data_IF_774234492759
#
_entry.id   IF_774234492759
#
_cell.length_a   1.000
_cell.length_b   1.000
_cell.length_c   1.000
_cell.angle_alpha   90.00
_cell.angle_beta   90.00
_cell.angle_gamma   90.00
#
_symmetry.space_group_name_H-M   'P 1'
#
loop_
_entity.id
_entity.type
_entity.pdbx_description
1 polymer ?
#
# COMPACT_ATOMS: atom_id res chain seq x y z
N UNK A 1 17.23 -20.53 -19.03
CA UNK A 1 16.52 -19.37 -19.63
C UNK A 1 15.39 -19.36 -19.85
N UNK A 2 14.32 -18.23 -18.69
CA UNK A 2 13.23 -18.32 -18.95
C UNK A 2 13.29 -16.32 -19.72
N UNK A 3 12.71 -17.11 -20.69
CA UNK A 3 12.70 -15.48 -21.85
C UNK A 3 11.30 -15.15 -21.03
N UNK A 4 11.35 -13.78 -20.69
CA UNK A 4 9.83 -13.04 -20.42
C UNK A 4 9.51 -12.35 -21.84
N UNK A 5 9.46 -13.12 -22.49
CA UNK A 5 7.75 -12.75 -23.35
C UNK A 5 7.09 -11.91 -22.61
N UNK A 6 7.35 -10.86 -23.05
CA UNK A 6 6.25 -9.51 -22.98
C UNK A 6 4.96 -10.61 -23.58
N UNK A 7 4.44 -11.18 -22.87
CA UNK A 7 2.72 -11.41 -23.96
C UNK A 7 2.02 -10.28 -24.13
N UNK A 8 2.11 -9.71 -25.06
CA UNK A 8 0.86 -8.20 -25.91
C UNK A 8 -0.34 -8.53 -24.74
N UNK A 9 -0.32 -7.72 -23.94
CA UNK A 9 -1.63 -7.95 -22.76
C UNK A 9 -2.52 -7.57 -23.61
N UNK A 10 -3.29 -7.88 -23.59
CA UNK A 10 -4.60 -7.75 -24.36
C UNK A 10 -5.61 -6.60 -23.80
N UNK A 11 -5.67 -6.62 -22.57
CA UNK A 11 -6.26 -5.50 -21.33
C UNK A 11 -5.54 -4.70 -21.35
N UNK A 12 -6.22 -3.11 -20.79
CA UNK A 12 -5.12 -2.13 -20.53
C UNK A 12 -5.25 -2.69 -19.01
N UNK A 13 -3.75 -2.19 -19.30
CA UNK A 13 -2.93 -2.14 -17.84
C UNK A 13 -1.68 -1.33 -17.29
N UNK A 14 -2.13 -0.66 -16.12
CA UNK A 14 -1.48 0.41 -15.74
C UNK A 14 -0.51 -0.15 -14.77
N UNK A 15 0.83 -0.05 -14.55
CA UNK A 15 2.04 -0.75 -13.91
C UNK A 15 3.01 0.47 -13.13
N UNK A 16 2.94 0.35 -11.97
CA UNK A 16 4.02 1.04 -11.17
C UNK A 16 4.73 -0.01 -10.82
N UNK A 17 6.41 0.70 -11.13
CA UNK A 17 7.01 -0.75 -10.40
C UNK A 17 8.39 -0.03 -10.10
N UNK A 18 9.58 -0.91 -9.31
CA UNK A 18 10.61 -0.86 -8.85
C UNK A 18 11.21 0.86 -8.53
N UNK A 19 11.86 1.68 -9.55
CA UNK A 19 12.65 3.36 -9.50
C UNK A 19 11.09 3.72 -9.37
N UNK A 20 9.93 3.57 -10.06
CA UNK A 20 8.86 4.24 -10.45
C UNK A 20 8.55 4.60 -8.77
N UNK A 21 8.05 3.53 -7.95
CA UNK A 21 7.57 3.16 -7.10
C UNK A 21 8.43 4.13 -6.14
N UNK A 22 9.96 3.96 -5.93
CA UNK A 22 10.58 4.64 -4.77
C UNK A 22 10.54 6.41 -5.40
N UNK A 23 10.55 6.98 -6.21
CA UNK A 23 10.51 8.11 -6.75
C UNK A 23 9.24 9.06 -6.12
N UNK A 24 7.88 8.26 -6.04
CA UNK A 24 6.15 8.78 -5.42
C UNK A 24 6.49 9.31 -4.07
N UNK A 25 7.57 9.18 -3.40
CA UNK A 25 7.91 9.16 -2.10
C UNK A 25 6.60 9.57 -0.92
N UNK A 26 5.60 8.95 -1.31
CA UNK A 26 3.86 8.58 -0.62
C UNK A 26 4.20 7.81 0.43
N UNK A 27 3.03 7.49 1.23
CA UNK A 27 3.03 7.06 2.50
C UNK A 27 2.03 5.74 2.11
N UNK A 28 1.04 5.46 1.53
CA UNK A 28 0.66 4.54 1.15
C UNK A 28 0.48 3.49 -0.35
N UNK A 29 0.08 2.33 -0.55
CA UNK A 29 -0.53 2.09 -2.00
C UNK A 29 -1.55 2.92 -2.30
N UNK A 30 -2.79 3.21 -1.15
CA UNK A 30 -3.44 4.04 -1.84
C UNK A 30 -3.10 5.50 -2.48
N UNK A 31 -2.50 6.19 -1.74
CA UNK A 31 -1.14 7.63 -2.40
C UNK A 31 -0.59 7.18 -3.74
N UNK A 32 -0.20 5.80 -4.14
CA UNK A 32 0.58 5.54 -5.43
C UNK A 32 -0.50 5.25 -6.12
N UNK A 33 -1.75 5.15 -6.04
CA UNK A 33 -2.78 4.77 -6.95
C UNK A 33 -2.82 5.90 -7.10
N UNK A 34 -3.08 7.02 -6.98
CA UNK A 34 -3.55 8.44 -7.41
C UNK A 34 -2.54 9.18 -8.47
N UNK A 35 -1.95 8.10 -9.17
CA UNK A 35 -1.13 8.04 -10.26
C UNK A 35 -1.45 7.57 -11.34
N UNK A 36 -2.52 6.24 -11.44
CA UNK A 36 -3.44 5.74 -12.12
C UNK A 36 -4.34 6.17 -12.37
N UNK A 37 -4.87 6.06 -14.30
CA UNK A 37 -5.58 7.06 -15.09
C UNK A 37 -7.00 6.48 -14.28
N UNK A 38 -7.92 7.10 -14.49
CA UNK A 38 -9.82 6.48 -14.11
C UNK A 38 -9.60 6.34 -12.49
N UNK A 39 -8.42 6.17 -11.82
CA UNK A 39 -8.48 5.91 -10.44
C UNK A 39 -8.76 6.99 -9.25
N UNK A 40 -9.85 6.94 -8.51
CA UNK A 40 -10.41 8.15 -7.39
C UNK A 40 -10.20 6.92 -5.80
N UNK A 41 -9.61 7.98 -5.17
CA UNK A 41 -9.41 7.50 -3.57
C UNK A 41 -10.06 8.69 -2.80
N UNK A 42 -11.07 7.58 -2.47
CA UNK A 42 -11.95 8.14 -1.16
C UNK A 42 -10.62 8.31 0.06
N UNK A 43 -10.51 8.94 0.23
CA UNK A 43 -10.31 9.73 1.68
C UNK A 43 -10.69 9.79 2.89
N UNK A 44 -10.55 8.96 3.84
CA UNK A 44 -11.69 9.43 5.35
C UNK A 44 -11.09 9.64 6.31
N UNK A 45 -10.02 10.68 6.43
CA UNK A 45 -9.35 11.17 7.64
C UNK A 45 -8.00 11.66 7.34
N UNK A 46 -7.52 11.63 6.13
CA UNK A 46 -5.68 11.64 5.68
C UNK A 46 -5.00 10.79 6.19
N UNK A 47 -4.25 11.32 6.70
CA UNK A 47 -3.22 10.01 7.53
C UNK A 47 -3.56 9.01 8.37
N UNK A 48 -3.17 7.57 8.09
CA UNK A 48 -4.33 6.83 8.79
C UNK A 48 -5.48 6.81 9.00
N UNK A 49 -6.43 7.46 8.11
CA UNK A 49 -7.57 7.32 7.56
C UNK A 49 -8.10 6.16 6.54
N UNK A 50 -8.95 5.87 6.88
CA UNK A 50 -9.79 4.61 5.51
C UNK A 50 -9.82 5.55 4.25
N UNK A 51 -8.79 4.83 3.33
CA UNK A 51 -8.96 4.77 2.18
C UNK A 51 -8.87 4.04 0.96
N UNK A 52 -9.86 4.03 0.60
CA UNK A 52 -10.97 3.28 -0.36
C UNK A 52 -10.80 3.79 -1.69
N UNK A 53 -10.66 2.56 -3.26
CA UNK A 53 -10.61 2.75 -4.31
C UNK A 53 -11.60 2.74 -5.14
N UNK A 54 -12.02 3.63 -5.76
CA UNK A 54 -13.55 3.84 -6.87
C UNK A 54 -12.72 3.62 -8.53
N UNK A 55 -12.87 2.95 -9.39
CA UNK A 55 -12.24 3.08 -10.51
C UNK A 55 -13.18 3.37 -11.99
N UNK A 56 -13.32 4.42 -12.87
CA UNK A 56 -14.50 4.43 -13.45
C UNK A 56 -15.62 4.34 -12.93
N UNK A 57 -15.59 5.36 -11.70
CA UNK A 57 -17.38 5.76 -11.15
C UNK A 57 -17.99 4.21 -10.70
N UNK A 58 -17.19 2.69 -11.20
CA UNK A 58 -18.02 1.64 -10.55
C UNK A 58 -18.53 1.66 -9.06
N UNK A 59 -17.65 2.09 -8.22
CA UNK A 59 -17.47 1.47 -6.84
C UNK A 59 -16.75 0.83 -6.22
N UNK A 60 -16.30 1.12 -5.15
CA UNK A 60 -15.26 0.37 -4.31
C UNK A 60 -15.81 -1.11 -3.96
N UNK A 61 -16.69 -1.31 -4.00
CA UNK A 61 -17.23 -3.16 -4.46
C UNK A 61 -17.08 -3.95 -5.27
N UNK A 62 -16.43 -3.50 -6.18
CA UNK A 62 -16.48 -4.34 -7.61
C UNK A 62 -14.94 -3.79 -8.12
N UNK A 63 -13.99 -3.67 -7.39
CA UNK A 63 -12.78 -3.63 -7.66
C UNK A 63 -12.06 -4.97 -6.47
N UNK A 64 -11.32 -5.71 -7.22
CA UNK A 64 -10.20 -7.10 -6.69
C UNK A 64 -9.49 -6.45 -6.03
N UNK A 65 -8.84 -6.67 -4.86
CA UNK A 65 -7.72 -6.65 -4.39
C UNK A 65 -6.52 -7.66 -4.34
N UNK A 66 -5.50 -7.62 -4.73
CA UNK A 66 -4.68 -8.68 -4.72
C UNK A 66 -3.42 -8.41 -4.03
N UNK A 67 -2.96 -9.21 -3.05
CA UNK A 67 -2.01 -9.23 -2.21
C UNK A 67 -1.07 -10.20 -2.07
N UNK A 68 0.39 -10.53 -3.26
CA UNK A 68 1.06 -11.91 -3.36
C UNK A 68 0.07 -12.51 -3.90
N UNK A 69 -0.94 -12.74 -4.85
CA UNK A 69 -1.91 -13.04 -5.16
C UNK A 69 -3.04 -13.90 -4.63
N UNK A 70 -2.68 -13.29 -3.42
CA UNK A 70 -3.94 -13.91 -2.02
C UNK A 70 -5.41 -12.73 -2.43
N UNK A 71 -6.28 -12.87 -3.07
CA UNK A 71 -7.41 -11.80 -2.56
C UNK A 71 -7.41 -11.35 -1.31
N UNK A 72 -7.47 -9.75 -0.88
CA UNK A 72 -7.92 -9.21 -0.11
C UNK A 72 -9.42 -9.00 0.25
N UNK A 73 -10.15 -9.03 0.90
CA UNK A 73 -11.79 -8.72 1.47
C UNK A 73 -11.45 -8.29 2.73
N UNK A 74 -12.75 -7.63 3.02
CA UNK A 74 -13.14 -7.36 4.22
C UNK A 74 -14.48 -7.82 4.35
N UNK A 75 -14.91 -8.87 5.48
CA UNK A 75 -15.88 -9.93 5.62
C UNK A 75 -17.73 -8.78 5.74
N UNK A 76 -17.07 -7.73 6.47
CA UNK A 76 -18.34 -6.80 6.93
C UNK A 76 -18.50 -6.13 5.65
N UNK A 77 -17.50 -5.41 4.60
CA UNK A 77 -18.29 -4.35 3.85
C UNK A 77 -17.51 -4.84 2.04
N UNK A 78 -16.91 -5.61 2.53
CA UNK A 78 -16.41 -5.84 1.04
C UNK A 78 -14.94 -4.92 0.33
N UNK A 79 -14.58 -4.08 1.42
CA UNK A 79 -13.92 -2.91 0.76
C UNK A 79 -12.46 -2.84 2.02
N UNK A 80 -11.59 -2.91 0.47
CA UNK A 80 -10.25 -2.90 1.40
C UNK A 80 -9.58 -1.56 1.37
N UNK A 81 -9.07 -1.28 2.81
CA UNK A 81 -8.34 -0.13 3.00
C UNK A 81 -7.07 -0.33 2.27
N UNK A 82 -6.74 0.74 1.55
CA UNK A 82 -5.49 0.24 0.94
C UNK A 82 -4.43 1.56 1.72
N UNK A 83 -4.82 2.56 2.52
CA UNK A 83 -3.88 2.83 3.52
C UNK A 83 -2.81 2.51 4.05
N UNK A 84 -3.75 1.02 4.35
CA UNK A 84 -2.95 -0.22 5.33
C UNK A 84 -1.77 -0.71 4.97
N UNK A 85 -1.11 -0.67 3.68
CA UNK A 85 -0.62 -1.27 2.87
C UNK A 85 0.85 -0.15 2.65
N UNK A 86 2.01 -0.28 2.82
CA UNK A 86 3.53 0.47 2.41
C UNK A 86 3.67 -0.16 1.21
N UNK A 87 4.51 1.12 0.65
CA UNK A 87 5.61 1.37 -0.34
C UNK A 87 6.69 0.71 -0.38
N UNK A 88 7.18 0.87 0.54
CA UNK A 88 8.83 0.50 1.05
C UNK A 88 9.34 -0.75 0.99
N UNK A 89 8.33 -2.24 0.74
CA UNK A 89 8.41 -3.46 0.41
C UNK A 89 7.58 -3.51 -0.95
N UNK A 90 7.07 -2.78 -1.80
CA UNK A 90 6.61 -3.60 -2.94
C UNK A 90 7.26 -2.97 -4.23
N UNK A 91 7.31 -4.17 -4.65
CA UNK A 91 8.10 -4.11 -5.98
C UNK A 91 7.19 -3.98 -7.29
N UNK A 92 5.91 -4.21 -7.20
CA UNK A 92 4.82 -3.99 -8.57
C UNK A 92 3.56 -3.55 -7.74
N UNK A 93 2.90 -2.96 -8.42
CA UNK A 93 1.06 -2.47 -8.23
C UNK A 93 0.42 -2.38 -9.58
N UNK A 94 0.00 -3.06 -10.16
CA UNK A 94 -0.37 -3.19 -11.49
C UNK A 94 -2.31 -3.14 -10.98
N UNK A 95 -2.87 -2.70 -12.22
CA UNK A 95 -4.48 -2.12 -12.54
C UNK A 95 -4.52 -2.81 -13.67
N UNK A 96 -5.20 -3.37 -13.59
CA UNK A 96 -6.36 -4.18 -14.69
C UNK A 96 -7.92 -3.82 -14.94
N UNK A 97 -7.83 -2.81 -15.71
CA UNK A 97 -9.22 -2.48 -15.98
C UNK A 97 -9.64 -3.77 -17.00
N UNK A 98 -10.69 -4.75 -16.78
CA UNK A 98 -11.27 -5.79 -16.74
C UNK A 98 -10.60 -7.29 -16.67
N UNK A 99 -10.37 -8.03 -17.00
CA UNK A 99 -9.53 -9.65 -16.68
C UNK A 99 -8.39 -9.22 -17.08
N UNK A 100 -7.75 -10.30 -16.37
CA UNK A 100 -6.19 -10.46 -16.94
C UNK A 100 -6.20 -12.18 -17.45
N UNK A 101 -5.78 -11.67 -18.86
CA UNK A 101 -5.40 -12.50 -19.83
C UNK A 101 -4.67 -13.48 -19.33
N UNK A 102 -4.64 -14.23 -17.76
CA UNK A 102 -3.59 -15.68 -17.30
C UNK A 102 -4.70 -16.83 -17.52
N UNK A 103 -4.27 -17.85 -17.34
CA UNK A 103 -4.93 -18.95 -17.78
C UNK A 103 -5.14 -19.40 -16.21
N UNK A 104 -4.41 -18.96 -15.12
CA UNK A 104 -4.23 -19.55 -14.29
C UNK A 104 -4.88 -18.53 -13.28
N UNK A 105 -6.00 -18.08 -12.89
CA UNK A 105 -6.43 -17.13 -12.36
C UNK A 105 -7.21 -17.91 -11.10
N UNK A 106 -7.56 -17.64 -10.15
CA UNK A 106 -9.01 -17.42 -9.16
C UNK A 106 -9.84 -17.46 -9.84
N UNK A 107 -11.44 -18.25 -9.87
CA UNK A 107 -12.43 -17.97 -10.00
C UNK A 107 -12.75 -16.44 -9.90
N UNK A 108 -12.54 -16.19 -8.32
CA UNK A 108 -13.05 -14.56 -8.18
C UNK A 108 -12.01 -13.39 -9.22
N UNK A 109 -11.14 -13.43 -9.84
CA UNK A 109 -10.64 -12.54 -10.52
C UNK A 109 -11.87 -12.52 -12.10
N UNK A 110 -12.39 -13.22 -12.15
CA UNK A 110 -13.14 -13.21 -13.33
C UNK A 110 -14.80 -12.33 -13.04
N UNK A 111 -14.97 -12.22 -11.64
CA UNK A 111 -16.41 -11.46 -11.66
C UNK A 111 -15.76 -9.86 -11.18
N UNK A 112 -14.53 -9.44 -10.82
CA UNK A 112 -14.18 -7.96 -10.17
C UNK A 112 -14.21 -7.24 -11.70
N UNK A 113 -14.96 -5.79 -11.89
CA UNK A 113 -14.76 -4.96 -13.19
C UNK A 113 -13.06 -4.74 -13.22
N UNK A 114 -12.71 -4.52 -12.22
CA UNK A 114 -11.30 -4.17 -12.10
C UNK A 114 -10.64 -4.93 -11.14
N UNK A 115 -9.18 -4.62 -11.23
CA UNK A 115 -8.43 -5.85 -10.07
C UNK A 115 -6.79 -4.70 -9.73
N UNK A 116 -7.02 -4.96 -8.81
CA UNK A 116 -4.93 -4.53 -8.54
C UNK A 116 -4.72 -5.27 -7.74
N UNK A 117 -2.91 -5.54 -8.19
CA UNK A 117 -2.31 -6.67 -7.86
C UNK A 117 -1.12 -5.58 -6.92
N UNK A 118 -1.34 -6.26 -5.61
CA UNK A 118 -0.13 -5.99 -5.07
C UNK A 118 1.37 -6.85 -5.25
N UNK A 119 2.29 -6.50 -5.28
CA UNK A 119 3.41 -7.56 -5.34
C UNK A 119 4.69 -7.01 -4.19
N UNK A 120 4.42 -8.06 -3.79
CA UNK A 120 5.85 -7.41 -2.45
C UNK A 120 7.65 -8.11 -2.76
N UNK A 121 8.69 -7.54 -2.51
CA UNK A 121 9.60 -7.86 -3.39
C UNK A 121 10.38 -9.00 -2.52
N UNK A 122 10.92 -9.50 -3.72
CA UNK A 122 11.28 -10.79 -3.30
C UNK A 122 13.14 -10.61 -3.15
N UNK A 123 13.32 -11.00 -1.91
CA UNK A 123 14.97 -11.09 -1.58
C UNK A 123 15.64 -11.36 -2.89
N UNK A 124 16.75 -10.44 -2.99
CA UNK A 124 17.67 -10.89 -4.05
C UNK A 124 18.88 -10.52 -3.60
N UNK A 125 20.29 -11.45 -3.74
CA UNK A 125 21.41 -11.33 -2.72
C UNK A 125 22.06 -11.34 -3.84
N UNK A 126 23.16 -10.51 -4.09
CA UNK A 126 24.70 -10.80 -5.03
C UNK A 126 25.83 -11.39 -4.42
N UNK A 127 26.16 -11.94 -5.36
CA UNK A 127 27.35 -13.18 -4.97
C UNK A 127 27.02 -13.55 -2.89
N UNK A 128 28.05 -13.71 -2.17
CA UNK A 128 28.39 -14.43 -1.09
C UNK A 128 27.24 -13.82 -0.04
N UNK A 129 26.81 -12.66 -0.73
CA UNK A 129 26.06 -11.61 0.55
C UNK A 129 24.99 -12.43 1.11
N UNK A 130 25.13 -12.33 2.46
CA UNK A 130 23.96 -13.05 2.97
C UNK A 130 22.24 -12.03 3.10
N UNK A 131 23.08 -10.76 3.86
CA UNK A 131 21.93 -10.11 4.17
C UNK A 131 22.03 -8.56 3.38
N UNK A 132 20.82 -8.23 3.27
CA UNK A 132 20.57 -6.66 2.54
C UNK A 132 19.84 -6.17 3.73
N UNK A 133 20.29 -4.62 3.64
CA UNK A 133 19.47 -3.63 4.60
C UNK A 133 19.09 -2.48 3.88
N UNK A 134 17.87 -2.34 4.03
CA UNK A 134 17.47 -0.65 3.54
C UNK A 134 16.38 -0.16 4.98
N UNK A 135 17.19 0.72 4.88
CA UNK A 135 16.58 1.83 6.05
C UNK A 135 16.25 3.02 5.52
N UNK A 136 14.91 3.91 5.78
CA UNK A 136 14.44 4.66 5.39
C UNK A 136 13.95 5.75 6.65
N UNK A 137 13.79 6.88 6.28
CA UNK A 137 13.21 8.04 6.58
C UNK A 137 12.44 8.94 6.07
N UNK A 138 11.02 9.06 6.19
CA UNK A 138 10.42 10.29 5.68
C UNK A 138 9.79 11.01 6.27
N UNK A 139 9.98 12.41 6.26
CA UNK A 139 9.27 13.38 7.36
C UNK A 139 8.22 14.37 6.39
N UNK A 140 6.98 15.04 7.14
CA UNK A 140 6.32 15.48 6.24
C UNK A 140 5.56 16.72 7.60
N UNK A 141 4.66 17.92 6.59
CA UNK A 141 4.03 18.50 7.68
C UNK A 141 3.74 17.65 8.92
N UNK A 142 3.25 19.01 9.27
CA UNK A 142 2.43 18.41 11.02
C UNK A 142 3.09 17.46 11.82
N UNK A 143 4.44 17.82 12.38
CA UNK A 143 5.54 16.78 12.53
C UNK A 143 5.44 15.55 12.49
N UNK A 144 4.94 15.29 11.01
CA UNK A 144 5.03 13.81 10.51
C UNK A 144 6.51 12.80 10.15
N UNK A 145 6.73 12.13 10.76
CA UNK A 145 7.62 11.46 10.35
C UNK A 145 7.47 9.78 10.58
N UNK A 146 8.13 9.08 9.38
CA UNK A 146 8.14 7.62 9.29
C UNK A 146 9.27 6.82 9.12
N UNK A 147 9.99 6.64 9.84
CA UNK A 147 11.21 5.83 9.52
C UNK A 147 10.61 4.39 9.41
N UNK A 148 11.72 3.71 8.08
CA UNK A 148 10.79 2.55 7.75
C UNK A 148 12.46 1.40 7.60
N UNK A 149 12.52 0.18 8.14
CA UNK A 149 13.48 -0.96 7.47
C UNK A 149 12.99 -1.76 6.87
N UNK A 150 13.51 -2.71 5.80
CA UNK A 150 13.37 -3.46 5.36
C UNK A 150 14.78 -4.28 5.17
N UNK A 151 14.57 -5.44 6.46
CA UNK A 151 16.09 -6.38 5.85
C UNK A 151 15.69 -8.02 5.65
N UNK A 152 16.41 -8.28 4.92
CA UNK A 152 16.48 -9.68 4.12
C UNK A 152 17.74 -10.55 4.46
N UNK A 153 17.01 -11.77 4.45
CA UNK A 153 18.24 -12.95 4.71
C UNK A 153 18.30 -14.33 4.44
N UNK A 154 19.08 -14.05 3.35
CA UNK A 154 19.65 -15.74 3.06
C UNK A 154 20.05 -16.74 4.00
N UNK A 155 19.65 -17.17 4.35
CA UNK A 155 19.65 -18.85 5.30
C UNK A 155 21.08 -19.54 4.59
N UNK A 156 20.16 -19.83 3.73
CA UNK A 156 20.75 -20.66 2.22
C UNK A 156 20.68 -20.56 0.88
N UNK A 157 21.00 -21.58 0.08
CA UNK A 157 20.26 -21.06 -1.45
C UNK A 157 19.27 -21.39 -2.02
N UNK A 158 18.36 -21.89 -0.81
CA UNK A 158 16.76 -22.41 -1.40
C UNK A 158 15.58 -21.34 -0.31
N UNK A 159 16.84 -20.97 1.23
CA UNK A 159 15.28 -20.74 1.65
C UNK A 159 15.74 -18.78 2.22
N UNK A 160 15.49 -17.86 1.96
CA UNK A 160 15.66 -16.77 2.54
C UNK A 160 14.13 -15.89 3.45
N UNK A 161 14.52 -14.96 4.25
CA UNK A 161 13.53 -13.90 4.74
C UNK A 161 13.52 -12.63 4.50
N UNK A 162 12.67 -11.76 4.84
CA UNK A 162 12.27 -10.60 4.60
C UNK A 162 11.34 -10.27 5.89
N UNK A 163 11.84 -9.28 6.65
CA UNK A 163 11.28 -7.89 8.09
C UNK A 163 11.21 -7.20 7.21
N UNK A 164 10.16 -6.24 7.20
CA UNK A 164 9.47 -5.47 6.91
C UNK A 164 9.02 -4.57 7.57
N UNK A 165 9.77 -3.08 8.81
CA UNK A 165 8.92 -2.65 9.53
C UNK A 165 9.03 -1.15 9.24
N UNK A 166 7.50 -0.66 9.77
CA UNK A 166 7.28 0.51 9.39
C UNK A 166 6.53 1.53 10.64
N UNK A 167 7.41 2.44 10.95
CA UNK A 167 6.54 3.02 12.15
C UNK A 167 6.22 4.78 11.50
N UNK A 168 4.71 5.33 11.75
CA UNK A 168 4.40 6.97 11.63
C UNK A 168 3.83 7.46 12.38
N UNK A 169 4.56 8.56 12.94
CA UNK A 169 4.04 9.25 13.48
C UNK A 169 3.73 10.73 13.34
N UNK A 170 2.16 11.16 13.32
CA UNK A 170 1.95 13.05 13.19
C UNK A 170 1.33 13.65 13.74
N UNK A 171 1.49 14.46 14.38
CA UNK A 171 0.46 15.30 15.19
C UNK A 171 -0.61 16.15 14.66
N UNK A 172 -0.81 16.04 13.30
CA UNK A 172 -1.82 16.00 13.14
C UNK A 172 -2.67 17.54 12.95
N UNK A 173 -1.72 18.99 13.81
CA UNK A 173 -1.82 19.83 13.87
C UNK A 173 -1.94 20.77 13.02
N UNK A 174 -3.07 21.51 13.09
CA UNK A 174 -2.79 22.82 11.64
C UNK A 174 -3.52 24.06 11.94
N UNK A 175 -3.13 25.05 11.34
CA UNK A 175 -3.80 26.69 11.84
C UNK A 175 -4.80 26.21 10.52
N UNK A 176 -6.11 26.64 11.08
CA UNK A 176 -7.75 26.69 9.79
C UNK A 176 -8.18 28.42 10.22
N UNK A 177 -8.52 29.17 9.17
CA UNK A 177 -9.22 29.96 9.47
C UNK A 177 -10.72 29.58 8.87
N UNK A 178 -11.87 30.21 9.82
CA UNK A 178 -13.45 30.16 9.37
C UNK A 178 -13.85 31.43 10.23
N UNK A 179 -14.95 31.75 9.53
CA UNK A 179 -15.65 33.18 9.63
C UNK A 179 -16.93 32.71 11.16
N UNK A 180 -16.79 33.28 11.88
CA UNK A 180 -17.65 33.05 12.95
C UNK A 180 -18.91 34.11 12.55
N UNK A 181 -20.34 33.77 13.06
CA UNK A 181 -21.67 34.44 13.21
C UNK A 181 -21.65 35.61 12.89
N UNK A 182 -20.54 36.24 13.80
CA UNK A 182 -20.27 38.15 14.07
C UNK A 182 -19.54 38.60 13.01
N UNK A 183 -19.47 38.03 11.79
CA UNK A 183 -18.62 38.29 10.63
C UNK A 183 -16.96 38.56 11.04
N UNK A 184 -16.42 38.42 11.50
CA UNK A 184 -14.93 37.91 12.09
C UNK A 184 -14.30 36.64 11.78
N UNK A 185 -13.36 36.46 11.31
CA UNK A 185 -12.71 35.51 10.52
C UNK A 185 -11.92 35.45 12.00
N UNK A 186 -12.08 33.55 12.45
CA UNK A 186 -11.00 33.55 13.36
C UNK A 186 -10.28 31.83 13.02
N UNK A 187 -8.89 32.62 13.82
CA UNK A 187 -7.34 31.47 13.35
C UNK A 187 -7.73 30.45 14.60
N UNK A 188 -7.90 29.34 14.29
CA UNK A 188 -7.59 28.23 15.10
C UNK A 188 -6.97 27.29 15.02
N UNK A 189 -6.78 26.25 15.69
CA UNK A 189 -5.30 25.13 15.49
C UNK A 189 -6.44 24.32 15.94
N UNK A 190 -5.93 22.79 15.13
CA UNK A 190 -6.70 21.33 14.88
C UNK A 190 -5.95 20.62 15.78
N UNK A 191 -6.98 20.31 16.80
CA UNK A 191 -6.81 19.36 18.04
C UNK A 191 -6.90 17.86 17.28
N UNK A 192 -6.64 16.99 18.36
CA UNK A 192 -6.75 15.62 18.03
C UNK A 192 -6.61 14.89 17.22
N UNK A 193 -5.73 15.47 16.09
CA UNK A 193 -5.83 14.91 14.61
C UNK A 193 -4.35 14.66 14.37
N UNK A 194 -4.05 13.65 15.25
CA UNK A 194 -2.61 13.11 15.62
C UNK A 194 -2.93 11.05 15.32
N UNK A 195 -1.76 10.86 14.86
CA UNK A 195 -2.13 9.93 14.45
C UNK A 195 -0.45 8.76 14.69
N UNK A 196 -0.66 7.36 14.99
CA UNK A 196 0.32 6.44 15.50
C UNK A 196 0.18 5.22 14.80
N UNK A 197 0.41 4.81 13.89
CA UNK A 197 0.64 3.48 12.72
C UNK A 197 2.01 2.97 12.91
N UNK A 198 1.91 0.96 13.18
CA UNK A 198 2.98 0.28 13.11
C UNK A 198 2.67 -0.10 11.93
N UNK A 199 3.64 -1.03 11.07
CA UNK A 199 3.15 -1.78 10.55
C UNK A 199 4.29 -2.81 10.55
N UNK A 200 4.23 -4.61 10.60
CA UNK A 200 5.00 -5.30 10.26
C UNK A 200 4.14 -6.34 9.48
N UNK A 201 5.72 -6.63 8.80
CA UNK A 201 5.31 -7.60 7.72
C UNK A 201 7.09 -8.83 7.85
N UNK A 202 6.62 -9.85 7.98
CA UNK A 202 7.35 -11.06 7.90
C UNK A 202 7.48 -11.84 7.13
N UNK A 203 8.25 -12.58 5.94
CA UNK A 203 7.83 -13.02 4.63
C UNK A 203 9.49 -13.99 4.79
N UNK A 204 8.97 -15.58 4.81
CA UNK A 204 9.25 -16.41 3.91
C UNK A 204 9.68 -16.55 2.97
N UNK A 205 10.53 -17.25 2.17
CA UNK A 205 10.28 -17.84 0.78
C UNK A 205 11.69 -18.65 0.56
N UNK A 206 10.94 -19.92 -0.32
CA UNK A 206 11.56 -20.82 -0.25
C UNK A 206 11.34 -21.63 -1.98
N UNK A 207 12.95 -22.28 -2.34
CA UNK A 207 12.84 -23.29 -3.86
C UNK A 207 12.66 -24.52 -3.62
N UNK A 208 11.67 -24.91 -4.48
CA UNK A 208 11.83 -26.64 -4.33
C UNK A 208 11.76 -26.95 -5.61
N UNK A 209 12.00 -28.24 -5.93
CA UNK A 209 12.61 -28.69 -7.25
C UNK A 209 11.75 -28.16 -8.66
N UNK A 210 10.33 -28.14 -8.19
CA UNK A 210 9.40 -27.57 -9.27
C UNK A 210 8.58 -26.56 -8.59
N UNK A 211 9.26 -25.76 -7.80
CA UNK A 211 8.26 -24.59 -7.42
C UNK A 211 8.91 -23.73 -6.56
N UNK A 212 7.95 -23.01 -5.91
CA UNK A 212 8.58 -21.86 -4.99
C UNK A 212 7.49 -21.89 -4.25
N UNK A 213 7.54 -21.74 -2.57
CA UNK A 213 6.63 -21.32 -1.48
C UNK A 213 7.23 -19.75 -0.90
N UNK A 214 6.02 -19.79 -0.39
CA UNK A 214 5.69 -17.87 0.18
C UNK A 214 4.88 -17.87 1.42
N UNK A 215 5.43 -17.80 2.72
CA UNK A 215 5.08 -17.50 3.78
C UNK A 215 4.85 -16.47 4.47
N UNK A 216 4.10 -15.73 4.75
CA UNK A 216 3.95 -14.76 5.15
C UNK A 216 2.88 -13.87 6.32
N UNK A 217 3.40 -12.95 7.53
CA UNK A 217 2.80 -12.91 8.62
C UNK A 217 2.66 -11.54 8.14
N UNK A 218 1.27 -10.37 8.74
CA UNK A 218 1.40 -9.17 8.76
C UNK A 218 0.36 -8.63 9.75
N UNK A 219 1.19 -7.90 10.33
CA UNK A 219 0.55 -6.96 11.42
C UNK A 219 -0.04 -5.40 10.74
N UNK A 220 -0.50 -4.70 11.34
CA UNK A 220 -1.18 -3.86 11.06
C UNK A 220 -1.82 -2.82 12.46
N UNK A 221 -1.56 -2.26 13.24
CA UNK A 221 -1.87 -1.27 14.59
C UNK A 221 -1.95 0.04 14.09
N UNK A 222 -3.06 0.88 14.35
CA UNK A 222 -3.29 2.09 13.88
C UNK A 222 -4.09 3.18 15.46
N UNK A 223 -3.50 3.79 16.24
CA UNK A 223 -4.40 4.84 16.59
C UNK A 223 -4.25 6.09 16.47
N UNK A 224 -5.40 6.49 16.44
CA UNK A 224 -5.94 8.16 15.82
C UNK A 224 -6.50 9.04 17.22
N UNK A 225 -6.43 10.28 16.91
CA UNK A 225 -7.31 11.23 17.43
C UNK A 225 -8.55 11.07 16.64
N UNK A 226 -9.66 11.78 17.05
CA UNK A 226 -10.73 11.93 16.31
C UNK A 226 -11.13 13.96 16.54
N UNK A 227 -10.66 14.21 15.87
CA UNK A 227 -10.69 16.17 15.42
C UNK A 227 -12.53 16.04 15.74
N UNK A 228 -13.04 16.76 16.54
CA UNK A 228 -14.24 16.92 17.22
C UNK A 228 -14.41 18.20 15.51
N UNK A 229 -15.48 18.46 15.98
CA UNK A 229 -16.19 19.90 14.32
C UNK A 229 -15.25 20.80 14.67
N UNK A 230 -14.89 21.67 13.18
CA UNK A 230 -14.21 22.71 13.25
C UNK A 230 -14.71 23.99 13.66
N UNK A 231 -16.09 23.78 13.71
CA UNK A 231 -16.87 25.30 14.30
C UNK A 231 -18.23 24.43 14.81
N UNK A 232 -18.42 25.54 15.88
CA UNK A 232 -18.96 25.29 17.36
C UNK A 232 -20.26 26.20 17.18
#
# INVERSE_FOLDING_TARGET
>A
IYSNRMQKKMSPVQILSGKELEKLNVYSVADALRYFSGVQIKDYGGIGGLKTVNIRSMGSHHVGVFYDGIELGNAQNGVVDLGRFSLDNMEVISLYNGQKSAIFQPAKDYSSASAIYMQTRKPIFKGEKKNNLNIGVKGGSFSTINPSLLWEHRFNERISSSISTEYMYTSGRYKFTYAKKDGYDTTAVRQNGDVRMLRLENAFFGKIPKGEWKTKAYLYNSERGYPGAAVR
#
